data_IF_356060934662
#
_entry.id   IF_356060934662
#
_cell.length_a   1.000
_cell.length_b   1.000
_cell.length_c   1.000
_cell.angle_alpha   90.00
_cell.angle_beta   90.00
_cell.angle_gamma   90.00
#
_symmetry.space_group_name_H-M   'P 1'
#
loop_
_entity.id
_entity.type
_entity.pdbx_description
1 polymer ?
#
# COMPACT_ATOMS: atom_id res chain seq x y z
N UNK A 1 -6.45 24.10 20.27
CA UNK A 1 -5.96 23.36 19.16
C UNK A 1 -6.78 22.94 18.24
N UNK A 2 -7.00 23.10 17.23
CA UNK A 2 -7.99 22.44 16.11
C UNK A 2 -7.70 21.20 15.94
N UNK A 3 -8.37 19.96 16.63
CA UNK A 3 -8.52 18.60 16.42
C UNK A 3 -8.79 18.43 14.97
N UNK A 4 -8.32 17.68 14.12
CA UNK A 4 -9.09 17.49 13.27
C UNK A 4 -8.57 15.62 12.81
N UNK A 5 -9.64 15.49 12.07
CA UNK A 5 -9.46 13.61 11.88
C UNK A 5 -8.83 13.82 11.06
N UNK A 6 -7.69 12.61 10.99
CA UNK A 6 -6.56 12.46 9.99
C UNK A 6 -6.71 11.17 9.66
N UNK A 7 -7.60 10.59 8.80
CA UNK A 7 -7.85 8.98 8.44
C UNK A 7 -8.93 8.65 7.63
N UNK A 8 -9.12 7.36 7.17
CA UNK A 8 -9.86 6.93 6.49
C UNK A 8 -11.36 7.01 6.91
N UNK A 9 -12.77 7.40 6.64
CA UNK A 9 -14.34 6.57 6.94
C UNK A 9 -14.55 6.73 5.60
N UNK A 10 -15.84 5.48 6.49
CA UNK A 10 -17.36 4.79 5.60
C UNK A 10 -18.24 5.13 6.45
N UNK A 11 -19.23 4.75 5.53
CA UNK A 11 -20.41 4.53 6.41
C UNK A 11 -20.56 5.37 7.54
N UNK A 12 -20.88 6.54 7.72
CA UNK A 12 -21.02 7.57 8.27
C UNK A 12 -22.40 7.68 9.24
N UNK A 13 -22.94 6.86 10.51
CA UNK A 13 -24.53 7.20 10.47
C UNK A 13 -24.61 8.23 11.77
N UNK A 14 -25.67 8.94 11.03
CA UNK A 14 -26.10 9.56 12.44
C UNK A 14 -27.51 9.58 13.17
N UNK A 15 -27.52 9.04 13.87
CA UNK A 15 -29.60 8.42 14.20
C UNK A 15 -29.75 9.80 15.32
N UNK A 16 -30.81 10.39 14.81
CA UNK A 16 -30.91 10.96 15.70
C UNK A 16 -32.59 10.79 16.36
N UNK A 17 -32.25 10.82 17.47
CA UNK A 17 -33.18 10.21 19.38
C UNK A 17 -33.46 9.08 19.07
N UNK A 18 -32.34 7.92 18.51
CA UNK A 18 -32.48 6.65 18.04
C UNK A 18 -30.86 6.37 18.83
N UNK A 19 -31.27 4.98 19.73
CA UNK A 19 -30.13 4.02 20.58
C UNK A 19 -29.77 2.92 19.47
N UNK A 20 -28.82 2.35 18.47
CA UNK A 20 -28.99 1.18 17.45
C UNK A 20 -27.58 0.81 18.16
N UNK A 21 -27.47 -0.66 17.70
CA UNK A 21 -25.98 -1.73 18.46
C UNK A 21 -25.09 -1.72 16.90
N UNK A 22 -24.15 -2.09 17.04
CA UNK A 22 -23.19 -2.58 15.94
C UNK A 22 -24.11 -3.70 15.42
N UNK A 23 -24.50 -4.61 15.47
CA UNK A 23 -25.56 -5.54 14.94
C UNK A 23 -26.23 -5.19 13.43
N UNK A 24 -27.28 -3.70 14.05
CA UNK A 24 -27.97 -2.65 13.28
C UNK A 24 -27.72 -2.44 11.76
N UNK A 25 -26.32 -1.91 11.94
CA UNK A 25 -25.11 -1.59 11.12
C UNK A 25 -24.00 -2.57 10.34
N UNK A 26 -23.82 -3.63 10.79
CA UNK A 26 -23.49 -5.00 10.60
C UNK A 26 -23.77 -6.29 10.56
N UNK A 27 -23.01 -6.98 10.29
CA UNK A 27 -22.84 -8.40 10.49
C UNK A 27 -21.97 -9.21 10.50
N UNK A 28 -21.56 -10.07 11.29
CA UNK A 28 -20.16 -11.19 11.03
C UNK A 28 -20.58 -12.15 10.17
N UNK A 29 -19.98 -12.07 8.91
CA UNK A 29 -19.70 -13.52 7.77
C UNK A 29 -19.53 -14.90 8.67
N UNK A 30 -20.54 -15.76 8.57
CA UNK A 30 -20.62 -17.01 9.34
C UNK A 30 -19.79 -18.15 8.89
N UNK A 31 -19.15 -17.55 7.54
CA UNK A 31 -18.01 -18.71 7.19
C UNK A 31 -16.52 -18.25 7.18
N UNK A 32 -16.19 -16.61 7.34
CA UNK A 32 -15.05 -16.24 7.42
C UNK A 32 -14.69 -15.39 8.88
N UNK A 33 -15.91 -15.28 9.61
CA UNK A 33 -15.52 -14.30 11.18
C UNK A 33 -15.40 -13.28 10.80
N UNK A 34 -15.54 -12.37 9.38
CA UNK A 34 -15.45 -10.81 9.05
C UNK A 34 -16.73 -10.60 9.32
N UNK A 35 -16.63 -9.11 10.06
CA UNK A 35 -17.45 -8.22 10.37
C UNK A 35 -18.18 -7.51 9.01
N UNK A 36 -19.15 -7.69 8.73
CA UNK A 36 -19.61 -6.96 7.33
C UNK A 36 -19.80 -6.08 7.41
N UNK A 37 -20.13 -4.75 7.00
CA UNK A 37 -21.04 -3.88 6.80
C UNK A 37 -21.73 -3.96 5.97
N UNK A 38 -23.16 -3.30 6.75
CA UNK A 38 -24.33 -3.38 5.88
C UNK A 38 -24.58 -1.79 4.95
N UNK A 39 -25.05 -2.21 3.56
CA UNK A 39 -24.93 -1.03 3.41
C UNK A 39 -26.39 -0.42 2.58
N UNK A 40 -27.73 -1.11 3.27
CA UNK A 40 -28.42 -0.62 3.71
C UNK A 40 -29.43 -1.44 4.65
N UNK A 41 -28.55 -0.66 5.76
CA UNK A 41 -29.46 -0.90 7.40
C UNK A 41 -30.73 -0.41 7.58
N UNK A 42 -31.31 -1.48 8.00
CA UNK A 42 -32.85 -0.95 8.32
C UNK A 42 -33.09 0.21 9.69
N UNK A 43 -32.68 1.32 10.01
CA UNK A 43 -32.72 1.85 11.09
C UNK A 43 -33.65 3.16 10.48
N UNK A 44 -34.15 3.98 11.85
CA UNK A 44 -34.84 4.94 11.81
C UNK A 44 -33.40 6.25 12.07
N UNK A 45 -33.58 7.37 10.73
CA UNK A 45 -32.74 8.69 11.58
C UNK A 45 -32.95 9.70 12.28
N UNK A 46 -34.20 9.59 12.22
CA UNK A 46 -35.29 10.67 12.65
C UNK A 46 -35.15 11.77 12.03
N UNK A 47 -35.50 12.70 12.70
CA UNK A 47 -35.59 13.96 11.86
C UNK A 47 -34.52 14.89 11.47
N UNK A 48 -33.23 15.06 12.11
CA UNK A 48 -32.06 15.42 12.22
C UNK A 48 -30.62 14.14 11.43
N UNK A 49 -30.88 13.36 11.90
CA UNK A 49 -30.03 12.30 11.46
C UNK A 49 -29.62 12.26 10.06
N UNK A 50 -28.57 11.14 9.64
CA UNK A 50 -28.31 11.25 8.37
C UNK A 50 -27.09 9.73 8.13
N UNK A 51 -27.00 9.56 6.90
CA UNK A 51 -26.24 8.93 6.20
C UNK A 51 -25.07 9.01 5.20
N UNK A 52 -23.79 9.39 5.30
CA UNK A 52 -23.30 10.18 4.36
C UNK A 52 -21.27 8.77 4.25
N UNK A 53 -21.14 9.53 2.86
CA UNK A 53 -19.64 8.80 2.60
C UNK A 53 -20.06 6.97 2.64
N UNK A 54 -21.19 6.79 2.35
CA UNK A 54 -21.17 5.36 1.37
C UNK A 54 -20.78 5.11 0.32
N UNK A 55 -20.51 6.17 -0.78
CA UNK A 55 -20.41 5.92 -1.95
C UNK A 55 -19.13 7.25 -2.31
N UNK A 56 -18.05 6.52 -2.30
CA UNK A 56 -17.04 7.16 -2.01
C UNK A 56 -16.85 8.27 -1.68
N UNK A 57 -16.29 9.27 -1.26
CA UNK A 57 -16.31 10.72 -0.69
C UNK A 57 -17.31 11.52 -0.79
N UNK A 58 -18.90 11.02 -1.14
CA UNK A 58 -20.03 12.06 -1.40
C UNK A 58 -20.57 11.97 0.54
N UNK A 59 -20.48 13.43 0.59
CA UNK A 59 -21.40 14.33 1.93
C UNK A 59 -22.87 14.20 1.48
N UNK A 60 -23.21 13.55 0.11
CA UNK A 60 -24.72 13.34 0.35
C UNK A 60 -25.25 12.49 1.25
N UNK A 61 -26.45 12.68 2.18
CA UNK A 61 -26.62 11.95 2.76
C UNK A 61 -28.18 10.63 2.14
N UNK A 62 -27.65 9.52 1.93
CA UNK A 62 -27.93 8.60 1.93
C UNK A 62 -29.34 8.18 2.88
N UNK A 63 -29.67 8.30 3.83
CA UNK A 63 -30.85 8.36 4.40
C UNK A 63 -32.25 8.81 3.52
N UNK A 64 -33.12 8.52 4.22
CA UNK A 64 -34.67 9.09 4.02
C UNK A 64 -35.07 10.47 4.21
N UNK A 65 -34.26 10.91 4.55
CA UNK A 65 -33.87 12.22 5.52
C UNK A 65 -33.71 13.83 4.58
N UNK A 66 -32.66 13.20 3.42
CA UNK A 66 -31.92 14.53 2.64
C UNK A 66 -31.15 15.08 3.31
N UNK A 67 -30.65 15.13 4.18
CA UNK A 67 -30.03 16.34 5.17
C UNK A 67 -28.44 16.24 4.42
N UNK A 68 -28.43 16.42 3.55
CA UNK A 68 -27.01 16.98 2.52
C UNK A 68 -26.28 18.24 3.43
N UNK A 69 -24.77 17.64 3.28
CA UNK A 69 -23.72 18.18 3.95
C UNK A 69 -23.26 19.07 2.49
N UNK A 70 -22.43 19.94 2.41
CA UNK A 70 -21.33 20.83 1.51
C UNK A 70 -20.04 20.80 2.64
N UNK A 71 -18.86 20.22 1.40
CA UNK A 71 -17.58 20.54 1.78
C UNK A 71 -17.08 21.80 1.77
N UNK A 72 -17.07 22.26 3.17
CA UNK A 72 -17.04 23.61 3.08
C UNK A 72 -15.13 24.53 2.95
N UNK A 73 -14.41 23.56 3.67
CA UNK A 73 -12.98 23.56 3.21
C UNK A 73 -12.27 22.07 2.91
N UNK A 74 -10.83 22.01 2.34
CA UNK A 74 -10.14 20.56 2.04
C UNK A 74 -10.67 19.92 1.19
N UNK A 75 -10.09 19.14 0.70
CA UNK A 75 -10.96 18.03 -0.10
C UNK A 75 -10.84 16.49 0.51
N UNK A 76 -12.10 15.45 0.38
CA UNK A 76 -12.34 14.34 0.55
C UNK A 76 -11.46 13.32 -0.75
N UNK A 77 -11.41 12.72 -0.24
CA UNK A 77 -10.51 11.78 -1.09
C UNK A 77 -11.22 10.55 -1.09
N UNK A 78 -11.73 10.07 -2.20
CA UNK A 78 -12.10 8.61 -2.19
C UNK A 78 -11.35 7.41 -2.18
N UNK A 79 -10.96 6.73 -1.37
CA UNK A 79 -9.92 5.63 -1.22
C UNK A 79 -11.03 4.45 -1.46
N UNK A 80 -10.41 2.95 -1.83
CA UNK A 80 -10.90 1.85 -2.01
C UNK A 80 -11.03 0.83 -0.53
N UNK A 81 -10.27 1.89 0.39
CA UNK A 81 -10.44 1.15 1.87
C UNK A 81 -11.80 1.02 2.29
N UNK A 82 -12.20 0.39 3.08
CA UNK A 82 -13.43 -0.09 3.83
C UNK A 82 -13.14 -1.15 5.32
N UNK A 83 -14.35 -1.07 5.63
CA UNK A 83 -13.95 -2.36 6.61
C UNK A 83 -14.11 -4.01 6.61
N UNK A 84 -14.85 -4.26 5.04
CA UNK A 84 -14.17 -5.48 4.78
C UNK A 84 -13.65 -5.19 3.42
N UNK A 85 -12.78 -4.40 3.21
CA UNK A 85 -11.56 -5.02 2.57
C UNK A 85 -10.53 -3.35 2.92
N UNK A 86 -9.67 -3.92 3.81
CA UNK A 86 -8.62 -3.23 3.79
C UNK A 86 -7.22 -2.99 3.38
N UNK A 87 -6.93 -2.05 2.77
CA UNK A 87 -5.21 -2.83 2.00
C UNK A 87 -4.00 -2.26 2.67
N UNK A 88 -2.99 -2.87 2.30
CA UNK A 88 -1.88 -2.62 3.01
C UNK A 88 -1.54 -1.39 3.53
N UNK A 89 -1.10 -1.22 4.54
CA UNK A 89 -0.05 0.22 4.75
C UNK A 89 1.10 -0.54 5.42
N UNK A 90 2.28 1.19 5.65
CA UNK A 90 3.22 0.67 6.65
C UNK A 90 3.03 0.43 7.87
N UNK A 91 3.84 -0.16 8.85
CA UNK A 91 2.69 -0.49 10.28
C UNK A 91 4.20 0.48 10.91
N UNK A 92 3.22 1.59 11.43
CA UNK A 92 4.18 2.49 12.61
C UNK A 92 5.18 1.80 13.84
N UNK A 93 4.65 0.74 14.32
CA UNK A 93 5.25 0.36 15.00
C UNK A 93 6.80 -0.63 14.60
N UNK A 94 6.28 -1.07 13.27
CA UNK A 94 7.88 -1.68 12.82
C UNK A 94 8.64 -0.84 11.97
N UNK A 95 9.59 0.46 12.54
CA UNK A 95 10.06 1.19 11.64
C UNK A 95 11.55 1.29 11.74
N UNK A 96 11.63 -0.10 12.55
CA UNK A 96 13.05 -0.38 12.50
C UNK A 96 14.00 0.58 14.00
N UNK A 97 15.02 1.48 13.50
CA UNK A 97 15.95 1.90 14.55
C UNK A 97 15.06 3.48 14.03
N UNK A 98 14.44 3.92 13.65
CA UNK A 98 14.54 5.34 12.83
C UNK A 98 14.03 6.13 13.39
N UNK A 99 13.62 7.52 12.85
CA UNK A 99 13.26 8.77 12.96
C UNK A 99 12.26 9.06 11.63
N UNK A 100 12.13 7.92 10.59
CA UNK A 100 10.96 8.09 9.76
C UNK A 100 9.74 8.55 10.11
N UNK A 101 9.09 9.55 9.13
CA UNK A 101 7.63 9.92 8.72
C UNK A 101 6.91 9.19 8.22
N UNK A 102 5.92 8.53 8.92
CA UNK A 102 4.44 7.70 8.02
C UNK A 102 3.91 9.05 7.71
N UNK A 103 3.43 9.41 6.50
CA UNK A 103 2.15 9.89 6.69
C UNK A 103 1.12 9.15 5.49
N UNK A 104 -0.01 10.18 5.65
CA UNK A 104 -1.12 9.82 4.56
C UNK A 104 -1.86 8.23 4.89
N UNK A 105 -2.30 8.23 5.73
CA UNK A 105 -2.71 7.16 6.29
C UNK A 105 -1.29 5.87 6.09
N UNK A 106 -0.40 6.36 6.68
CA UNK A 106 1.08 5.01 6.21
C UNK A 106 1.24 4.94 4.88
N UNK A 107 0.39 5.67 4.20
CA UNK A 107 1.27 5.32 2.41
C UNK A 107 1.88 5.95 1.91
N UNK A 108 2.63 6.96 2.57
CA UNK A 108 3.69 7.75 2.40
C UNK A 108 4.76 7.98 3.38
N UNK A 109 5.74 7.28 3.10
CA UNK A 109 7.03 7.43 3.75
C UNK A 109 8.39 8.70 3.38
N UNK A 110 8.34 9.18 4.29
CA UNK A 110 9.54 10.53 4.21
C UNK A 110 10.90 10.50 5.10
N UNK A 111 11.92 10.49 5.06
CA UNK A 111 12.77 10.05 5.67
C UNK A 111 14.20 10.34 5.31
N UNK A 112 14.96 10.11 6.30
CA UNK A 112 16.40 10.46 6.69
C UNK A 112 17.23 9.30 6.85
N UNK A 113 16.86 8.27 7.39
CA UNK A 113 17.34 6.74 7.43
C UNK A 113 15.79 5.72 7.56
N UNK A 114 15.98 4.39 7.57
CA UNK A 114 14.67 3.58 8.66
C UNK A 114 14.07 2.37 7.39
N UNK A 115 13.64 1.43 8.24
CA UNK A 115 12.89 0.75 7.12
C UNK A 115 11.84 0.80 7.88
N UNK A 116 10.55 0.10 6.68
CA UNK A 116 9.28 0.60 6.96
C UNK A 116 8.85 -0.88 6.28
N UNK A 117 7.79 -2.32 7.27
CA UNK A 117 7.18 -2.87 6.77
C UNK A 117 5.79 -2.83 6.33
N UNK A 118 4.93 -3.62 5.46
CA UNK A 118 3.59 -3.21 5.20
C UNK A 118 2.85 -4.29 6.39
N UNK A 119 1.44 -3.56 7.01
CA UNK A 119 0.93 -4.63 7.88
C UNK A 119 -0.20 -5.65 7.13
N UNK A 120 -0.23 -5.83 6.08
CA UNK A 120 -0.72 -6.85 5.25
C UNK A 120 0.35 -8.13 5.07
N UNK A 121 0.55 -9.07 5.32
CA UNK A 121 0.97 -10.41 4.82
C UNK A 121 0.20 -11.15 4.02
N UNK A 122 0.77 -11.13 2.61
CA UNK A 122 0.78 -12.16 1.58
C UNK A 122 0.89 -13.68 1.71
N UNK A 123 0.05 -14.06 1.89
CA UNK A 123 0.41 -15.95 1.95
C UNK A 123 1.13 -16.51 0.92
N UNK A 124 1.86 -17.67 1.23
CA UNK A 124 2.33 -18.51 0.37
C UNK A 124 1.71 -19.11 -0.45
N UNK A 125 1.92 -18.68 -2.03
CA UNK A 125 0.76 -19.31 -2.94
C UNK A 125 0.35 -18.21 -3.67
N UNK A 126 0.44 -16.71 -3.23
CA UNK A 126 -0.37 -15.83 -4.01
C UNK A 126 0.38 -15.06 -4.90
N UNK A 127 -0.30 -14.17 -5.40
CA UNK A 127 0.30 -13.29 -6.60
C UNK A 127 0.22 -12.03 -6.09
N UNK A 128 0.94 -11.13 -5.98
CA UNK A 128 0.62 -9.52 -4.94
C UNK A 128 1.33 -8.43 -5.69
N UNK A 129 0.59 -7.26 -6.03
CA UNK A 129 0.91 -6.14 -6.93
C UNK A 129 0.60 -5.05 -6.05
N UNK A 130 1.98 -4.24 -5.99
CA UNK A 130 1.34 -2.47 -5.47
C UNK A 130 2.60 -1.57 -6.18
N UNK A 131 1.88 -0.46 -6.23
CA UNK A 131 2.64 0.75 -6.51
C UNK A 131 3.24 1.56 -5.87
N UNK A 132 4.91 2.25 -6.16
CA UNK A 132 5.65 2.83 -5.71
C UNK A 132 5.73 4.15 -6.40
N UNK A 133 5.24 5.56 -6.28
CA UNK A 133 5.89 6.57 -6.77
C UNK A 133 7.27 7.24 -6.11
N UNK A 134 7.86 7.69 -7.04
CA UNK A 134 9.30 8.14 -6.39
C UNK A 134 9.04 10.11 -6.49
N UNK A 135 9.42 10.24 -5.10
CA UNK A 135 8.93 11.85 -4.96
C UNK A 135 9.87 13.18 -5.48
N UNK A 136 10.01 13.81 -5.02
CA UNK A 136 11.43 14.98 -5.36
C UNK A 136 12.47 14.63 -4.69
N UNK A 137 13.56 14.79 -5.26
CA UNK A 137 14.96 14.57 -4.43
C UNK A 137 15.60 13.08 -4.94
N UNK A 138 15.02 12.63 -5.77
CA UNK A 138 15.41 11.37 -5.90
C UNK A 138 16.24 11.65 -7.41
N UNK A 139 17.43 10.72 -7.72
CA UNK A 139 17.80 10.74 -8.85
C UNK A 139 18.57 12.08 -9.52
N UNK A 140 19.34 12.23 -9.63
CA UNK A 140 20.59 12.81 -10.67
C UNK A 140 21.50 12.66 -10.70
N UNK A 141 22.48 12.46 -11.67
CA UNK A 141 24.10 12.06 -11.78
C UNK A 141 25.39 12.92 -10.87
N UNK A 142 25.59 12.23 -10.13
CA UNK A 142 26.21 12.95 -9.17
C UNK A 142 26.08 13.36 -7.72
N UNK A 143 24.27 12.77 -7.15
CA UNK A 143 24.18 12.92 -5.73
C UNK A 143 24.31 11.71 -4.92
N UNK A 144 25.35 11.93 -3.71
CA UNK A 144 25.61 10.53 -2.95
C UNK A 144 24.60 10.32 -2.04
N UNK A 145 23.78 9.87 -2.66
CA UNK A 145 22.32 10.06 -2.55
C UNK A 145 22.31 7.82 -2.26
N UNK A 146 21.62 7.87 -0.86
CA UNK A 146 21.52 6.83 -0.17
C UNK A 146 20.81 5.50 -1.07
N UNK A 147 20.83 4.48 -0.33
CA UNK A 147 20.21 3.42 -1.16
C UNK A 147 19.03 3.37 -0.34
N UNK A 148 17.76 3.53 -1.78
CA UNK A 148 16.58 3.06 -1.62
C UNK A 148 16.48 1.60 -2.02
N UNK A 149 15.76 1.00 -1.23
CA UNK A 149 15.33 -0.86 -1.10
C UNK A 149 14.00 -0.76 -1.40
N UNK A 150 12.87 -1.21 -2.44
CA UNK A 150 11.90 -1.38 -2.67
C UNK A 150 11.47 -2.29 -2.90
N UNK A 151 10.45 -3.19 -2.46
CA UNK A 151 10.43 -4.57 -2.78
C UNK A 151 9.49 -5.14 -2.16
N UNK A 152 9.51 -6.63 -1.97
CA UNK A 152 9.67 -7.86 -0.95
C UNK A 152 9.86 -8.03 0.06
N UNK A 153 9.60 -7.82 1.67
CA UNK A 153 10.08 -8.89 2.60
C UNK A 153 9.49 -10.37 2.45
N UNK A 154 10.14 -11.78 2.14
CA UNK A 154 10.04 -12.84 2.73
C UNK A 154 9.75 -12.96 4.44
N UNK A 155 9.07 -13.58 5.20
CA UNK A 155 8.56 -13.68 6.07
C UNK A 155 9.37 -14.75 6.68
N UNK A 156 9.95 -15.16 7.27
CA UNK A 156 10.39 -16.73 8.47
C UNK A 156 9.30 -16.69 9.42
N UNK A 157 9.26 -17.87 10.01
CA UNK A 157 9.03 -18.14 11.26
C UNK A 157 9.84 -16.88 12.37
N UNK A 158 11.11 -16.80 12.39
CA UNK A 158 12.02 -16.66 13.43
C UNK A 158 12.26 -15.05 13.16
N UNK A 159 11.85 -14.45 12.30
CA UNK A 159 12.80 -13.40 11.48
C UNK A 159 13.04 -12.38 12.17
N UNK A 160 13.98 -11.66 12.45
CA UNK A 160 14.74 -10.29 12.73
C UNK A 160 15.25 -10.12 11.46
N UNK A 161 14.95 -8.70 11.39
CA UNK A 161 14.98 -7.77 10.40
C UNK A 161 16.28 -7.91 9.72
N UNK A 162 17.20 -7.67 10.50
CA UNK A 162 18.63 -7.87 9.91
C UNK A 162 19.29 -8.70 9.30
N UNK A 163 18.69 -9.79 8.58
CA UNK A 163 19.12 -10.72 7.89
C UNK A 163 18.75 -11.10 6.73
N UNK A 164 17.56 -11.51 6.60
CA UNK A 164 16.86 -11.82 5.55
C UNK A 164 15.27 -10.83 4.65
N UNK A 165 15.72 -10.00 3.69
CA UNK A 165 14.87 -9.02 3.77
C UNK A 165 13.97 -9.51 2.10
N UNK A 166 14.39 -10.62 1.81
CA UNK A 166 14.03 -11.10 0.43
C UNK A 166 14.17 -9.91 -0.79
N UNK A 167 13.91 -10.06 -2.03
CA UNK A 167 14.43 -9.34 -2.93
C UNK A 167 13.92 -8.06 -3.20
N UNK A 168 14.64 -7.31 -3.64
CA UNK A 168 14.71 -5.52 -3.79
C UNK A 168 15.10 -4.90 -4.69
N UNK A 169 14.66 -4.19 -5.42
CA UNK A 169 15.13 -2.98 -6.45
C UNK A 169 15.86 -2.20 -5.50
N UNK A 170 17.02 -1.85 -5.83
CA UNK A 170 18.27 -1.10 -5.10
C UNK A 170 18.22 0.18 -6.25
N UNK A 171 17.75 1.08 -6.02
CA UNK A 171 18.25 2.65 -6.24
C UNK A 171 19.41 2.95 -5.78
N UNK A 172 20.98 2.61 -6.28
CA UNK A 172 22.08 2.97 -5.49
C UNK A 172 22.51 4.55 -6.17
N UNK A 173 23.02 5.16 -5.12
CA UNK A 173 23.70 6.70 -5.39
C UNK A 173 25.23 6.78 -4.91
N UNK A 174 25.83 5.68 -4.18
CA UNK A 174 26.80 6.30 -3.41
C UNK A 174 27.51 5.41 -4.35
N UNK A 175 28.03 3.90 -4.33
CA UNK A 175 29.04 3.54 -4.83
C UNK A 175 29.04 3.00 -5.22
N UNK A 176 28.11 2.45 -6.62
CA UNK A 176 27.42 1.92 -7.94
C UNK A 176 26.88 2.75 -9.00
N UNK A 177 27.66 3.48 -9.22
CA UNK A 177 27.54 4.34 -10.55
C UNK A 177 25.96 4.59 -10.88
N UNK A 178 25.22 5.17 -10.35
CA UNK A 178 23.65 5.63 -10.72
C UNK A 178 22.96 4.50 -11.18
N UNK A 179 23.17 3.61 -10.44
CA UNK A 179 22.60 2.28 -10.74
C UNK A 179 20.93 1.40 -10.76
N UNK A 180 19.96 1.25 -11.13
CA UNK A 180 18.95 0.18 -10.87
C UNK A 180 19.60 -1.10 -10.33
N UNK A 181 19.86 -1.67 -9.20
CA UNK A 181 20.23 -3.11 -9.42
C UNK A 181 18.77 -4.20 -8.45
N UNK A 182 19.17 -5.23 -8.88
CA UNK A 182 18.31 -6.24 -8.53
C UNK A 182 18.69 -6.78 -7.28
N UNK A 183 18.34 -6.82 -6.12
CA UNK A 183 19.22 -7.54 -5.19
C UNK A 183 18.08 -8.51 -4.62
N UNK A 184 18.90 -9.88 -4.71
CA UNK A 184 18.73 -10.90 -3.79
C UNK A 184 19.00 -11.15 -2.33
N UNK A 185 18.44 -11.36 -0.99
CA UNK A 185 18.62 -11.30 0.42
C UNK A 185 18.11 -12.40 0.73
N UNK A 186 17.74 -13.60 -0.01
CA UNK A 186 17.06 -14.57 0.50
C UNK A 186 18.10 -15.41 0.86
N UNK A 187 19.38 -15.59 1.01
CA UNK A 187 20.30 -16.29 1.67
C UNK A 187 21.72 -16.07 1.17
N UNK A 188 22.07 -15.54 0.25
CA UNK A 188 23.61 -15.11 -0.24
C UNK A 188 23.99 -13.93 -1.16
N UNK A 189 22.79 -12.93 -1.21
CA UNK A 189 23.27 -11.99 -1.34
C UNK A 189 23.54 -11.70 -2.76
N UNK A 190 22.41 -11.62 -4.14
CA UNK A 190 23.55 -11.55 -5.21
C UNK A 190 22.61 -10.22 -5.64
N UNK A 191 23.25 -9.73 -6.44
CA UNK A 191 22.99 -8.24 -7.16
C UNK A 191 22.95 -8.60 -8.83
N UNK A 192 21.76 -7.95 -9.50
CA UNK A 192 21.63 -8.56 -10.87
C UNK A 192 21.44 -7.24 -11.66
N UNK A 193 22.36 -6.29 -12.32
CA UNK A 193 22.04 -4.94 -12.81
C UNK A 193 21.32 -5.22 -14.14
N UNK A 194 19.91 -4.71 -14.08
CA UNK A 194 19.34 -4.49 -15.10
C UNK A 194 19.95 -3.36 -16.17
N UNK A 195 20.19 -3.37 -17.46
CA UNK A 195 20.56 -2.19 -18.48
C UNK A 195 19.51 -0.75 -18.58
N UNK A 196 18.88 -0.48 -17.11
CA UNK A 196 18.21 0.68 -16.79
C UNK A 196 18.17 1.76 -15.58
N UNK A 197 18.39 2.53 -16.25
CA UNK A 197 18.86 3.99 -15.17
C UNK A 197 17.79 3.65 -14.08
N UNK A 198 18.03 4.28 -12.89
CA UNK A 198 17.40 4.20 -11.73
C UNK A 198 16.12 5.54 -12.11
N UNK A 199 14.78 5.00 -11.32
CA UNK A 199 13.98 5.69 -11.82
C UNK A 199 14.10 6.92 -11.36
N UNK A 200 13.64 7.84 -11.91
CA UNK A 200 13.58 9.71 -11.70
C UNK A 200 12.63 9.89 -10.88
N UNK A 201 12.24 11.23 -10.15
CA UNK A 201 11.31 11.92 -9.68
C UNK A 201 9.84 11.86 -10.35
N UNK A 202 9.04 11.31 -9.90
CA UNK A 202 7.79 10.91 -10.49
C UNK A 202 7.70 9.74 -11.31
N UNK A 203 8.58 8.80 -11.52
CA UNK A 203 8.16 7.24 -11.53
C UNK A 203 7.77 6.48 -11.03
N UNK A 204 6.72 5.67 -11.31
CA UNK A 204 5.58 4.92 -10.59
C UNK A 204 6.23 3.61 -11.00
N UNK A 205 6.54 2.95 -9.93
CA UNK A 205 6.85 1.68 -9.96
C UNK A 205 6.31 0.57 -9.47
N UNK A 206 6.02 -0.07 -10.17
CA UNK A 206 4.97 -1.49 -10.11
C UNK A 206 5.94 -2.65 -9.40
N UNK A 207 5.43 -3.25 -8.44
CA UNK A 207 6.48 -4.32 -8.31
C UNK A 207 5.59 -5.34 -8.08
N UNK A 208 5.41 -6.30 -8.89
CA UNK A 208 4.65 -7.92 -9.00
C UNK A 208 5.51 -9.00 -7.91
N UNK A 209 4.57 -9.95 -7.45
CA UNK A 209 5.42 -10.94 -6.67
C UNK A 209 4.49 -11.92 -6.79
N UNK A 210 5.01 -13.32 -7.27
CA UNK A 210 4.54 -14.05 -7.30
C UNK A 210 4.89 -15.49 -6.82
N UNK A 211 4.55 -16.10 -5.50
CA UNK A 211 4.74 -17.15 -5.04
C UNK A 211 3.88 -18.61 -5.31
N UNK A 212 2.85 -18.61 -6.08
CA UNK A 212 1.98 -19.64 -6.42
C UNK A 212 3.01 -20.89 -7.19
N UNK A 213 4.13 -20.93 -6.92
CA UNK A 213 4.93 -22.39 -7.75
C UNK A 213 5.90 -22.66 -6.25
N UNK A 214 6.83 -23.91 -6.47
CA UNK A 214 7.88 -24.59 -6.17
C UNK A 214 8.93 -23.36 -5.80
N UNK A 215 9.11 -21.98 -6.14
CA UNK A 215 9.69 -20.86 -6.24
C UNK A 215 8.82 -19.79 -6.14
N UNK A 216 9.53 -18.54 -5.80
CA UNK A 216 9.20 -17.45 -6.04
C UNK A 216 9.25 -16.42 -6.82
N UNK A 217 9.01 -15.39 -7.25
CA UNK A 217 9.30 -14.33 -7.79
C UNK A 217 9.16 -13.02 -8.05
N UNK A 218 10.04 -12.10 -8.42
CA UNK A 218 9.39 -10.76 -8.05
C UNK A 218 9.64 -9.62 -9.32
N UNK A 219 8.69 -9.19 -9.78
CA UNK A 219 9.39 -8.35 -11.09
C UNK A 219 8.99 -6.61 -10.72
N UNK A 220 9.75 -5.98 -11.40
CA UNK A 220 9.56 -4.57 -11.03
C UNK A 220 9.52 -3.84 -12.54
N UNK A 221 8.53 -2.93 -12.72
CA UNK A 221 7.79 -2.16 -13.67
C UNK A 221 8.11 -0.61 -13.44
N UNK A 222 8.97 0.10 -14.74
CA UNK A 222 8.81 1.63 -14.60
C UNK A 222 7.72 2.18 -15.70
N UNK A 223 6.66 2.61 -14.83
CA UNK A 223 5.66 3.29 -15.85
C UNK A 223 4.89 2.34 -16.98
N UNK A 224 4.81 0.83 -16.09
CA UNK A 224 4.06 -0.06 -16.51
C UNK A 224 5.16 -0.91 -17.77
N UNK A 225 6.50 -0.57 -17.82
CA UNK A 225 6.89 -1.17 -18.80
C UNK A 225 8.09 -2.78 -17.30
N UNK A 226 8.23 -3.32 -17.93
CA UNK A 226 8.90 -4.35 -17.02
C UNK A 226 10.80 -3.83 -17.05
N UNK A 227 11.07 -4.11 -16.38
CA UNK A 227 12.62 -3.14 -15.93
C UNK A 227 13.80 -4.48 -15.81
N UNK A 228 13.02 -5.35 -14.86
CA UNK A 228 13.69 -6.48 -14.47
C UNK A 228 12.89 -7.29 -13.42
N UNK A 229 13.37 -8.58 -13.26
CA UNK A 229 13.15 -9.49 -12.42
C UNK A 229 14.05 -10.69 -11.57
N UNK A 230 13.32 -11.03 -9.83
CA UNK A 230 14.37 -12.06 -9.63
C UNK A 230 13.11 -13.06 -9.86
N UNK A 231 14.40 -14.56 -9.88
CA UNK A 231 12.99 -15.53 -10.09
C UNK A 231 13.70 -16.81 -9.08
N UNK A 232 13.09 -18.10 -8.89
CA UNK A 232 14.39 -19.03 -8.66
C UNK A 232 14.21 -18.64 -7.34
N UNK A 233 13.64 -17.93 -6.19
CA UNK A 233 13.81 -17.71 -5.01
C UNK A 233 12.98 -18.73 -4.05
N UNK A 234 14.19 -19.20 -3.45
CA UNK A 234 13.72 -20.55 -2.66
C UNK A 234 12.72 -20.10 -1.61
N UNK A 235 11.27 -20.20 -1.18
CA UNK A 235 10.52 -19.60 -0.03
C UNK A 235 9.85 -21.01 0.87
N UNK A 236 10.33 -22.14 1.22
CA UNK A 236 10.28 -22.92 1.85
C UNK A 236 9.77 -22.94 3.17
N UNK A 237 11.17 -21.84 3.67
CA UNK A 237 10.91 -21.74 5.01
C UNK A 237 9.74 -20.44 5.35
N UNK A 238 9.03 -19.59 4.30
CA UNK A 238 9.10 -18.45 4.24
C UNK A 238 7.37 -18.45 4.57
N UNK A 239 6.31 -17.90 5.25
CA UNK A 239 5.22 -17.89 6.26
C UNK A 239 4.33 -17.03 4.89
N UNK A 240 5.27 -16.23 4.00
CA UNK A 240 4.28 -15.07 2.96
C UNK A 240 4.96 -13.89 2.43
N UNK A 241 4.65 -13.18 1.73
CA UNK A 241 5.32 -11.79 1.82
C UNK A 241 4.78 -10.61 2.37
N UNK A 242 5.64 -9.88 2.50
CA UNK A 242 4.63 -8.26 2.79
C UNK A 242 5.59 -7.07 1.41
N UNK A 243 5.58 -6.09 1.81
CA UNK A 243 5.92 -4.99 1.32
C UNK A 243 7.30 -4.21 1.91
N UNK A 244 8.00 -4.24 1.48
CA UNK A 244 9.50 -3.56 2.23
C UNK A 244 9.77 -2.19 1.99
N UNK A 245 10.11 -1.44 2.22
CA UNK A 245 10.59 0.18 2.05
C UNK A 245 12.06 0.19 2.97
N UNK A 246 13.31 0.54 2.47
CA UNK A 246 14.36 0.61 3.33
C UNK A 246 15.17 1.27 2.56
N UNK A 247 16.04 1.87 3.16
CA UNK A 247 17.02 2.97 3.53
C UNK A 247 17.93 2.96 4.24
N UNK A 248 19.40 2.81 3.27
CA UNK A 248 20.51 2.30 4.06
C UNK A 248 21.17 4.13 3.90
N UNK A 249 21.70 4.37 4.99
CA UNK A 249 23.08 5.49 5.29
C UNK A 249 23.21 6.54 4.39
N UNK A 250 23.00 7.66 4.44
CA UNK A 250 23.40 8.68 3.28
C UNK A 250 23.00 10.37 4.44
N UNK A 251 23.38 11.72 4.41
CA UNK A 251 23.34 12.86 4.90
C UNK A 251 22.83 13.41 4.13
N UNK A 252 21.29 13.01 3.00
CA UNK A 252 20.97 13.75 1.93
C UNK A 252 19.91 13.82 2.74
N UNK A 253 18.68 14.88 1.85
CA UNK A 253 17.69 15.66 2.13
C UNK A 253 16.37 14.58 2.05
N UNK A 254 15.62 14.76 3.04
CA UNK A 254 14.54 14.22 2.86
C UNK A 254 13.56 13.82 1.41
N UNK A 255 13.57 12.63 1.58
CA UNK A 255 13.25 12.13 0.07
C UNK A 255 11.79 11.47 0.50
N UNK A 256 10.67 11.36 -0.32
CA UNK A 256 9.52 11.05 -0.35
C UNK A 256 9.24 9.78 -1.42
N UNK A 257 8.74 8.37 -1.05
CA UNK A 257 7.81 7.63 -1.72
C UNK A 257 6.70 7.60 -1.29
N UNK A 258 5.91 7.67 -2.28
CA UNK A 258 4.37 7.43 -2.00
C UNK A 258 3.48 6.57 -2.82
N UNK A 259 2.89 5.20 -1.88
CA UNK A 259 2.67 3.48 -2.32
C UNK A 259 1.50 4.05 -2.46
N UNK A 260 0.95 3.25 -3.60
CA UNK A 260 -0.53 2.90 -4.23
C UNK A 260 -0.40 1.58 -3.55
N UNK A 261 -1.24 0.94 -2.53
CA UNK A 261 -1.70 -0.72 -2.35
C UNK A 261 -2.78 -1.51 -2.74
N UNK A 262 -3.42 -0.38 -3.81
CA UNK A 262 -4.82 -0.77 -4.10
C UNK A 262 -5.64 0.40 -3.90
N UNK A 263 -5.62 1.53 -3.13
CA UNK A 263 -6.02 2.74 -2.83
C UNK A 263 -6.89 3.48 -3.25
N UNK A 264 -5.99 3.53 -4.90
CA UNK A 264 -6.16 4.65 -5.63
C UNK A 264 -5.48 6.02 -5.78
N UNK A 265 -4.72 6.08 -4.68
CA UNK A 265 -3.55 6.83 -4.43
C UNK A 265 -2.25 7.04 -4.13
N UNK A 266 -1.50 7.58 -4.48
CA UNK A 266 0.03 8.07 -4.34
C UNK A 266 0.05 9.27 -2.88
N UNK A 267 -0.08 9.30 -1.94
CA UNK A 267 -0.05 10.18 -0.91
C UNK A 267 -1.48 10.76 -0.80
N UNK A 268 -1.54 11.91 -1.67
CA UNK A 268 -2.78 12.72 -1.67
C UNK A 268 -3.52 13.10 -3.29
N UNK A 269 -2.84 12.46 -4.26
CA UNK A 269 -2.79 12.54 -5.24
C UNK A 269 -3.43 11.48 -5.88
N UNK A 270 -4.77 11.37 -6.84
CA UNK A 270 -5.49 10.34 -7.12
C UNK A 270 -5.00 9.50 -8.34
N UNK A 271 -4.42 8.11 -8.47
CA UNK A 271 -4.51 7.50 -9.84
C UNK A 271 -5.37 8.63 -11.23
N UNK A 272 -4.17 8.93 -11.96
CA UNK A 272 -4.83 9.68 -13.32
C UNK A 272 -5.46 9.04 -14.15
N UNK A 273 -4.99 7.52 -14.73
CA UNK A 273 -5.73 6.88 -15.29
C UNK A 273 -5.66 5.31 -14.93
N UNK A 274 -6.49 4.88 -14.21
CA UNK A 274 -6.40 3.32 -13.90
C UNK A 274 -6.34 2.51 -14.70
N UNK A 275 -5.52 1.49 -14.73
CA UNK A 275 -4.80 0.18 -15.77
C UNK A 275 -6.04 -0.82 -15.31
N UNK A 276 -5.64 -1.90 -16.15
CA UNK A 276 -6.37 -2.69 -16.16
C UNK A 276 -6.04 -3.68 -15.06
N UNK A 277 -7.22 -4.48 -14.48
CA UNK A 277 -7.06 -5.06 -13.19
C UNK A 277 -8.16 -6.41 -13.25
N UNK A 278 -7.75 -6.98 -13.08
CA UNK A 278 -8.76 -8.80 -13.91
C UNK A 278 -8.93 -9.19 -12.74
N UNK A 279 -8.73 -8.93 -11.21
CA UNK A 279 -9.19 -9.41 -9.82
C UNK A 279 -10.44 -8.25 -9.90
N UNK A 280 -10.15 -6.90 -10.06
CA UNK A 280 -10.85 -6.04 -9.73
C UNK A 280 -10.69 -5.39 -8.44
N UNK A 281 -9.92 -5.80 -7.24
CA UNK A 281 -9.57 -5.33 -6.32
C UNK A 281 -8.49 -4.62 -5.91
N UNK A 282 -8.84 -2.73 -6.46
CA UNK A 282 -7.90 -2.02 -6.41
C UNK A 282 -7.93 -1.25 -7.21
N UNK A 283 -7.57 0.14 -7.58
CA UNK A 283 -7.33 1.11 -8.65
C UNK A 283 -5.29 1.26 -8.36
N UNK A 284 -5.17 1.03 -9.77
CA UNK A 284 -3.99 1.19 -10.07
C UNK A 284 -3.19 2.31 -11.03
N UNK A 285 -2.08 2.99 -11.40
CA UNK A 285 -1.78 3.33 -12.34
C UNK A 285 -1.77 2.79 -13.08
N UNK A 286 -1.09 1.54 -13.34
CA UNK A 286 -0.79 0.82 -14.31
C UNK A 286 -1.49 -1.02 -14.38
N UNK A 287 -1.26 -1.22 -15.97
CA UNK A 287 -2.00 -2.96 -15.54
C UNK A 287 -1.54 -3.75 -14.76
N UNK A 288 -2.26 -3.98 -13.80
CA UNK A 288 -1.64 -5.38 -12.93
C UNK A 288 -1.35 -6.33 -14.02
N UNK A 289 -0.20 -7.16 -13.55
CA UNK A 289 0.44 -8.55 -14.36
C UNK A 289 -1.22 -9.46 -14.18
N UNK A 290 -1.00 -10.23 -15.25
CA UNK A 290 -2.07 -11.30 -14.99
C UNK A 290 -2.15 -12.38 -13.61
N UNK A 291 -3.38 -12.37 -12.83
CA UNK A 291 -3.15 -13.26 -12.11
C UNK A 291 -2.16 -12.66 -10.66
N UNK A 292 -1.97 -11.43 -10.47
CA UNK A 292 -1.94 -10.99 -9.45
C UNK A 292 -3.26 -9.58 -8.90
N UNK A 293 -3.01 -9.65 -7.44
CA UNK A 293 -4.38 -8.76 -7.03
C UNK A 293 -3.48 -8.26 -5.68
N UNK A 294 -4.27 -7.24 -5.46
CA UNK A 294 -3.44 -6.08 -4.56
C UNK A 294 -3.75 -6.83 -2.94
N UNK A 295 -2.54 -6.48 -2.64
CA UNK A 295 -2.75 -7.21 -0.91
C UNK A 295 -3.72 -6.38 -0.05
N UNK A 296 -4.26 -6.87 0.38
CA UNK A 296 -5.55 -6.66 0.75
C UNK A 296 -6.43 -7.91 1.29
N UNK A 297 -7.57 -6.95 2.48
CA UNK A 297 -7.90 -8.51 3.13
C UNK A 297 -9.12 -9.18 2.19
N UNK A 298 -9.65 -8.90 1.62
CA UNK A 298 -10.03 -9.58 0.22
C UNK A 298 -8.89 -10.36 -0.72
N UNK A 299 -8.18 -9.45 -1.08
CA UNK A 299 -7.46 -10.38 -1.84
C UNK A 299 -6.51 -11.73 -1.19
N UNK A 300 -6.52 -11.23 0.11
CA UNK A 300 -6.02 -12.92 0.97
C UNK A 300 -6.92 -13.98 0.85
N UNK A 301 -8.11 -13.95 0.40
CA UNK A 301 -9.61 -15.21 0.44
C UNK A 301 -9.32 -15.38 -1.03
N UNK A 302 -8.38 -15.05 -2.11
CA UNK A 302 -9.06 -15.25 -3.42
C UNK A 302 -8.17 -16.88 -3.79
#
# INVERSE_FOLDING_TARGET
GNSYWDGSMSHFHWCDGYAYQASDFGETDATTGEWKIKTSPSVSYGTNGFFILKDGNSVTDQSPNTNNFTVAAGNLTKTEDCPSNVFCTFNPLDTGTDTGSLLNGNTSYSQSQGDSIGTIMGPKGGKWYWEAKIGSGHGGAGANDSNYYFGACFLKENNTWATNHGAMGICNGGNQSNTFALYNNTGSGSITQPSVSPPAAGTIVGIAVDMSGGTSSIKWFFNGTEVGSITGITHTDFLGCTVVNQRFTGTATMRSIEYNFGNGYFGTTAVSSAGTNASNLGIFEYDVPSGHTALCTKGLNE
#
